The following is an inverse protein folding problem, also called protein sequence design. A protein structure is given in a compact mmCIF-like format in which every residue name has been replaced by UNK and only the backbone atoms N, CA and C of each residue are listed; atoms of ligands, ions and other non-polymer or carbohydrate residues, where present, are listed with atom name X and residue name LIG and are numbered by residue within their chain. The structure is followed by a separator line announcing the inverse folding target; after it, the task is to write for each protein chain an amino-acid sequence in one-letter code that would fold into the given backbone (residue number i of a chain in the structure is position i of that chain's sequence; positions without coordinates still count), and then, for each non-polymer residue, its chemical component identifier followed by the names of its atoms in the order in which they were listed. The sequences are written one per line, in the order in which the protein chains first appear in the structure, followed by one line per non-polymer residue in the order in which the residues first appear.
data_IF_138038843124
#
_entry.id   IF_138038843124
#
_cell.length_a   1.000
_cell.length_b   1.000
_cell.length_c   1.000
_cell.angle_alpha   90.00
_cell.angle_beta   90.00
_cell.angle_gamma   90.00
#
_symmetry.space_group_name_H-M   'P 1'
#
loop_
_entity.id
_entity.type
_entity.pdbx_description
1 polymer ?
#
# COMPACT_ATOMS: atom_id res chain seq x y z
N UNK A 1 4.95 -22.03 22.26
CA UNK A 1 5.06 -21.39 23.35
C UNK A 1 6.47 -20.63 23.66
N UNK A 2 6.92 -19.72 23.18
CA UNK A 2 8.17 -19.04 24.10
C UNK A 2 7.43 -18.64 24.95
N UNK A 3 8.16 -18.40 26.18
CA UNK A 3 8.06 -18.29 27.67
C UNK A 3 8.75 -16.65 26.90
N UNK A 4 8.13 -15.49 27.37
CA UNK A 4 8.84 -14.28 27.24
C UNK A 4 9.39 -14.09 28.70
N UNK A 5 10.12 -13.75 28.50
CA UNK A 5 11.67 -13.58 30.15
C UNK A 5 11.72 -12.26 30.63
N UNK A 6 11.29 -11.35 30.06
CA UNK A 6 10.75 -10.09 30.61
C UNK A 6 9.40 -9.67 30.81
N UNK A 7 9.45 -8.84 31.43
CA UNK A 7 7.85 -8.09 32.08
C UNK A 7 8.03 -7.48 30.99
N UNK A 8 6.48 -7.33 30.63
CA UNK A 8 5.37 -6.91 29.30
C UNK A 8 5.40 -5.65 29.86
N UNK A 9 5.67 -4.54 29.38
CA UNK A 9 5.70 -3.26 29.35
C UNK A 9 4.38 -2.76 28.09
N UNK A 10 2.94 -2.78 28.70
CA UNK A 10 2.17 -2.33 28.14
C UNK A 10 2.07 -0.96 27.55
N UNK A 11 1.93 -0.57 26.37
CA UNK A 11 2.32 0.43 25.57
C UNK A 11 1.04 1.66 25.22
N UNK A 12 -0.32 0.56 24.91
CA UNK A 12 -1.27 0.96 24.52
C UNK A 12 -2.15 -0.50 24.81
N UNK A 13 -3.62 0.30 24.81
CA UNK A 13 -5.11 -0.34 24.39
C UNK A 13 -5.50 -0.17 23.49
N UNK A 14 -6.06 -1.33 22.02
CA UNK A 14 -6.57 -0.87 20.89
C UNK A 14 -7.73 -1.91 20.73
N UNK A 15 -8.03 -1.96 19.33
CA UNK A 15 -8.84 -3.17 18.83
C UNK A 15 -8.47 -3.74 17.68
N UNK A 16 -8.09 -4.86 17.53
CA UNK A 16 -7.85 -5.40 16.29
C UNK A 16 -8.87 -6.89 15.81
N UNK A 17 -8.87 -7.07 14.69
CA UNK A 17 -9.24 -8.30 13.88
C UNK A 17 -8.87 -9.50 14.49
N UNK A 18 -9.63 -10.66 14.69
CA UNK A 18 -9.42 -12.19 14.38
C UNK A 18 -8.64 -12.28 13.14
N UNK A 19 -7.72 -12.41 12.91
CA UNK A 19 -7.18 -13.34 11.53
C UNK A 19 -7.91 -14.47 10.90
N UNK A 20 -8.95 -14.99 11.61
CA UNK A 20 -9.57 -16.09 11.05
C UNK A 20 -11.13 -16.15 10.79
N UNK A 21 -11.84 -14.94 11.74
CA UNK A 21 -12.91 -15.15 11.55
C UNK A 21 -13.22 -13.57 11.60
N UNK A 22 -12.22 -12.84 11.56
CA UNK A 22 -12.78 -10.83 11.23
C UNK A 22 -13.34 -10.69 12.33
N UNK A 23 -13.42 -10.86 13.63
CA UNK A 23 -14.02 -10.72 14.43
C UNK A 23 -13.68 -9.48 15.42
N UNK A 24 -13.85 -8.12 15.82
CA UNK A 24 -13.21 -7.45 16.30
C UNK A 24 -12.94 -7.72 18.05
N UNK A 25 -11.55 -7.35 18.47
CA UNK A 25 -11.78 -8.07 19.15
C UNK A 25 -10.70 -6.66 20.34
N UNK A 26 -10.65 -6.53 21.54
CA UNK A 26 -9.62 -6.22 22.40
C UNK A 26 -8.28 -6.11 22.39
N UNK A 27 -7.48 -5.58 22.10
CA UNK A 27 -5.84 -5.91 21.65
C UNK A 27 -5.25 -4.88 22.57
N UNK A 28 -3.51 -5.63 22.90
CA UNK A 28 -2.87 -4.95 23.72
C UNK A 28 -1.76 -4.47 22.78
N UNK A 29 -1.25 -3.74 23.41
CA UNK A 29 0.14 -3.20 22.48
C UNK A 29 1.09 -3.05 23.33
N UNK A 30 2.23 -3.99 23.20
CA UNK A 30 3.26 -3.70 24.58
C UNK A 30 4.60 -4.06 24.20
N UNK A 31 5.94 -3.59 24.87
CA UNK A 31 7.14 -4.03 24.99
C UNK A 31 7.60 -5.16 25.35
N UNK A 32 8.04 -5.81 24.54
CA UNK A 32 8.80 -6.64 24.81
C UNK A 32 10.19 -7.32 24.11
N UNK A 33 11.31 -7.43 24.54
CA UNK A 33 12.81 -8.04 24.09
C UNK A 33 12.86 -7.22 23.34
N UNK A 34 13.03 -5.79 23.31
CA UNK A 34 13.68 -4.58 22.30
C UNK A 34 12.21 -4.21 21.03
N UNK A 35 11.15 -5.34 20.51
CA UNK A 35 10.24 -5.04 19.91
C UNK A 35 9.15 -4.79 20.83
N UNK A 36 7.94 -4.17 19.70
CA UNK A 36 6.95 -4.01 20.23
C UNK A 36 5.59 -5.48 19.27
N UNK A 37 4.91 -5.74 20.18
CA UNK A 37 4.29 -6.39 20.34
C UNK A 37 2.70 -6.44 20.47
N UNK A 38 1.67 -7.07 19.89
CA UNK A 38 0.60 -7.00 19.60
C UNK A 38 -0.34 -7.90 20.12
N UNK A 39 -1.23 -8.38 21.22
CA UNK A 39 -1.97 -9.62 21.61
C UNK A 39 -3.52 -9.54 21.16
N UNK A 40 -3.78 -10.69 21.11
CA UNK A 40 -5.60 -10.50 21.03
C UNK A 40 -6.13 -12.17 21.33
N UNK A 41 -7.27 -12.01 22.05
CA UNK A 41 -7.83 -13.77 22.41
C UNK A 41 -9.00 -13.71 21.33
N UNK A 42 -9.28 -14.46 20.76
CA UNK A 42 -10.28 -14.74 20.35
C UNK A 42 -10.99 -16.00 20.92
N UNK A 43 -12.80 -16.04 21.42
CA UNK A 43 -12.91 -17.13 21.96
C UNK A 43 -13.34 -18.53 21.19
N UNK A 44 -13.48 -17.89 19.67
CA UNK A 44 -13.34 -19.72 18.84
C UNK A 44 -12.05 -19.76 18.66
N UNK A 45 -11.07 -18.74 18.41
CA UNK A 45 -9.46 -19.39 17.46
C UNK A 45 -8.46 -19.10 18.64
N UNK A 46 -8.62 -18.76 19.77
CA UNK A 46 -7.41 -18.47 20.97
C UNK A 46 -6.93 -17.26 20.82
N UNK A 47 -5.35 -17.58 21.15
CA UNK A 47 -4.67 -16.15 21.54
C UNK A 47 -3.54 -16.09 20.00
N UNK A 48 -3.93 -14.51 20.26
CA UNK A 48 -2.85 -14.08 18.64
C UNK A 48 -1.97 -13.11 19.80
N UNK A 49 -0.63 -13.62 19.33
CA UNK A 49 0.72 -12.81 19.76
C UNK A 49 1.59 -12.46 18.11
N UNK A 50 1.64 -11.59 17.85
CA UNK A 50 2.24 -10.79 16.59
C UNK A 50 3.35 -9.74 17.02
N UNK A 51 4.39 -10.06 16.04
CA UNK A 51 5.56 -8.72 16.24
C UNK A 51 4.85 -7.36 15.18
N UNK A 52 4.11 -6.52 16.04
CA UNK A 52 3.97 -5.32 15.41
C UNK A 52 4.95 -4.16 14.81
N UNK A 53 5.85 -4.42 15.83
CA UNK A 53 7.09 -3.50 15.26
C UNK A 53 8.37 -4.52 15.79
N UNK A 54 9.12 -4.47 14.82
CA UNK A 54 10.57 -5.12 15.38
C UNK A 54 11.53 -4.56 16.26
N UNK A 55 11.39 -2.94 16.19
CA UNK A 55 11.96 -2.24 16.96
C UNK A 55 11.19 -1.47 17.57
N UNK A 56 11.56 -1.53 19.39
CA UNK A 56 10.65 -0.98 20.05
C UNK A 56 11.21 1.14 20.08
N UNK A 57 12.37 1.19 19.88
CA UNK A 57 12.95 2.70 19.55
C UNK A 57 12.52 3.14 18.37
N UNK A 58 12.19 2.90 17.24
CA UNK A 58 11.75 3.15 16.08
C UNK A 58 9.97 3.25 16.63
N UNK A 59 9.25 2.37 16.85
CA UNK A 59 8.11 2.54 17.46
C UNK A 59 8.24 3.80 18.14
N UNK A 60 9.12 4.32 19.43
CA UNK A 60 8.62 5.14 20.22
C UNK A 60 8.94 6.30 19.78
N UNK A 61 10.22 6.30 18.17
CA UNK A 61 10.29 7.33 17.63
C UNK A 61 8.98 7.85 17.21
N UNK A 62 8.65 7.04 15.88
CA UNK A 62 6.95 7.29 15.47
C UNK A 62 6.36 7.78 16.09
N UNK A 63 6.05 7.09 17.23
CA UNK A 63 4.96 7.89 17.60
C UNK A 63 4.72 9.20 18.21
N UNK A 64 5.85 9.60 18.38
CA UNK A 64 5.95 11.55 18.69
C UNK A 64 5.61 12.08 17.48
N UNK A 65 5.65 11.87 16.00
CA UNK A 65 4.86 12.40 14.52
C UNK A 65 3.80 12.21 14.85
N UNK A 66 2.65 11.10 15.46
CA UNK A 66 1.76 10.76 15.68
C UNK A 66 0.44 12.27 15.60
N UNK A 67 -0.66 12.47 14.99
CA UNK A 67 -0.95 13.57 14.64
C UNK A 67 -2.50 13.52 14.06
N UNK A 68 -3.43 13.68 15.05
CA UNK A 68 -4.73 14.04 14.43
C UNK A 68 -4.93 15.00 13.11
N UNK A 69 -5.69 14.16 11.89
CA UNK A 69 -6.03 15.34 11.20
C UNK A 69 -7.27 16.40 11.26
N UNK A 70 -7.67 17.14 10.02
CA UNK A 70 -8.85 17.70 10.41
C UNK A 70 -10.25 16.99 10.13
N UNK A 71 -10.11 15.61 9.92
CA UNK A 71 -11.31 14.72 10.24
C UNK A 71 -12.30 15.16 9.17
N UNK A 72 -13.58 14.89 8.66
CA UNK A 72 -14.34 14.65 7.69
C UNK A 72 -15.52 15.13 8.16
N UNK A 73 -15.67 16.13 7.64
CA UNK A 73 -16.95 17.73 7.97
C UNK A 73 -18.39 16.84 6.73
N UNK A 74 -18.11 16.16 5.65
CA UNK A 74 -19.21 16.07 5.00
C UNK A 74 -19.20 14.40 4.83
N UNK A 75 -19.14 13.30 6.11
CA UNK A 75 -19.24 11.99 6.19
C UNK A 75 -20.30 11.34 4.93
N UNK A 76 -19.54 10.12 4.55
CA UNK A 76 -20.36 9.44 3.76
C UNK A 76 -21.58 8.37 4.38
N UNK A 77 -20.92 7.91 5.34
CA UNK A 77 -21.84 6.64 6.18
C UNK A 77 -21.91 8.12 7.92
N UNK A 78 -23.13 8.51 7.77
CA UNK A 78 -23.66 8.51 8.94
C UNK A 78 -24.83 8.12 10.33
N UNK A 79 -23.56 7.62 10.56
CA UNK A 79 -24.28 6.90 11.66
C UNK A 79 -23.83 7.22 13.05
N UNK A 80 -24.99 6.97 14.36
CA UNK A 80 -24.64 7.61 15.64
C UNK A 80 -23.60 7.23 16.07
N UNK A 81 -23.15 5.80 16.50
CA UNK A 81 -22.27 5.18 16.63
C UNK A 81 -22.03 3.91 15.75
N UNK A 82 -20.53 4.41 14.65
CA UNK A 82 -20.08 3.74 13.88
C UNK A 82 -18.92 2.87 14.19
N UNK A 83 -19.13 1.84 13.39
CA UNK A 83 -17.94 0.63 14.71
C UNK A 83 -16.66 0.81 13.86
N UNK A 84 -15.71 1.29 14.16
CA UNK A 84 -14.42 1.12 12.96
C UNK A 84 -14.20 -1.10 12.76
N UNK A 85 -13.60 -1.24 11.75
CA UNK A 85 -13.51 -1.20 10.48
C UNK A 85 -14.85 -1.70 9.67
N UNK A 86 -16.21 -2.20 10.51
CA UNK A 86 -17.35 -2.81 9.93
C UNK A 86 -18.45 -1.03 9.24
N UNK A 87 -18.17 -0.23 9.54
CA UNK A 87 -18.51 0.71 9.14
C UNK A 87 -18.21 1.62 8.18
N UNK A 88 -16.86 1.38 8.16
CA UNK A 88 -15.71 2.04 7.33
C UNK A 88 -16.54 2.09 5.65
N UNK A 89 -16.33 3.54 5.48
CA UNK A 89 -16.41 4.29 4.16
C UNK A 89 -16.32 6.09 4.60
N UNK A 90 -15.80 6.37 4.71
CA UNK A 90 -15.74 8.03 5.20
C UNK A 90 -17.02 8.43 6.44
N UNK A 91 -17.21 7.80 7.31
CA UNK A 91 -17.63 7.98 8.34
C UNK A 91 -17.43 9.12 9.12
N UNK A 92 -18.32 9.67 10.16
CA UNK A 92 -18.18 10.38 10.79
C UNK A 92 -17.07 10.48 12.21
N UNK A 93 -16.56 9.67 12.33
CA UNK A 93 -15.82 8.98 13.80
C UNK A 93 -14.27 9.19 12.95
N UNK A 94 -14.42 9.42 11.47
CA UNK A 94 -12.80 9.18 10.48
C UNK A 94 -12.16 11.01 11.46
N UNK A 95 -10.78 10.56 11.58
CA UNK A 95 -9.87 11.65 11.87
C UNK A 95 -9.23 12.37 11.51
N UNK A 96 -9.05 11.59 9.79
CA UNK A 96 -8.13 12.33 8.95
C UNK A 96 -8.62 13.03 7.67
N UNK A 97 -8.15 13.63 7.26
CA UNK A 97 -8.57 13.88 5.47
C UNK A 97 -8.09 12.92 4.43
N UNK A 98 -8.82 12.90 3.43
CA UNK A 98 -8.24 11.95 2.44
C UNK A 98 -7.30 12.75 1.59
N UNK A 99 -5.80 12.22 1.84
CA UNK A 99 -4.77 12.88 0.89
C UNK A 99 -4.88 12.09 -0.24
N UNK A 100 -5.08 11.10 -0.27
CA UNK A 100 -4.47 9.85 -1.73
C UNK A 100 -5.43 9.14 -2.24
N UNK A 101 -6.73 9.14 -2.71
CA UNK A 101 -7.49 8.35 -2.90
C UNK A 101 -7.32 7.06 -3.68
N UNK A 102 -7.49 5.59 -3.36
CA UNK A 102 -7.16 4.73 -4.24
C UNK A 102 -8.40 4.45 -5.10
N UNK A 103 -9.04 4.78 -6.08
CA UNK A 103 -10.10 4.63 -6.96
C UNK A 103 -9.81 2.70 -7.36
N UNK A 104 -10.79 1.84 -7.17
CA UNK A 104 -10.52 0.52 -7.62
C UNK A 104 -11.50 0.50 -8.61
N UNK A 105 -10.94 0.02 -9.79
CA UNK A 105 -11.26 0.21 -11.06
C UNK A 105 -11.52 -1.21 -12.03
N UNK A 106 -11.03 -1.97 -11.93
CA UNK A 106 -11.56 -3.42 -11.78
C UNK A 106 -11.05 -4.91 -11.07
N UNK A 107 -11.31 -5.77 -10.55
CA UNK A 107 -11.02 -6.95 -10.06
C UNK A 107 -9.99 -8.13 -11.14
N UNK A 108 -10.20 -7.91 -12.62
CA UNK A 108 -9.31 -8.60 -13.41
C UNK A 108 -7.50 -7.82 -13.30
N UNK A 109 -6.66 -9.13 -13.20
CA UNK A 109 -5.45 -8.88 -13.31
C UNK A 109 -4.73 -10.24 -14.43
N UNK A 110 -4.12 -9.75 -14.94
CA UNK A 110 -3.40 -10.85 -16.02
C UNK A 110 -2.05 -11.47 -14.87
N UNK A 111 -1.93 -11.07 -13.53
CA UNK A 111 -0.67 -11.79 -13.08
C UNK A 111 -1.65 -12.44 -12.03
N UNK A 112 -1.27 -13.54 -11.22
CA UNK A 112 -1.73 -14.20 -10.14
C UNK A 112 -0.96 -14.27 -9.33
N UNK A 113 -0.32 -13.62 -8.83
CA UNK A 113 0.32 -13.61 -7.21
C UNK A 113 -0.50 -14.02 -5.93
N UNK A 114 0.54 -15.27 -5.53
CA UNK A 114 -0.18 -15.85 -4.91
C UNK A 114 0.09 -14.79 -3.28
N UNK A 115 0.93 -13.77 -3.04
CA UNK A 115 0.52 -12.67 -1.65
C UNK A 115 -0.48 -11.63 -1.79
N UNK A 116 -1.26 -11.66 -2.89
CA UNK A 116 -2.35 -10.75 -3.30
C UNK A 116 -3.44 -10.35 -2.49
N UNK A 117 -3.37 -9.33 -1.54
CA UNK A 117 -4.52 -9.08 -0.36
C UNK A 117 -5.64 -8.75 -1.31
N UNK A 118 -5.98 -8.78 -2.41
CA UNK A 118 -6.81 -8.33 -3.02
C UNK A 118 -7.93 -9.12 -4.01
N UNK A 119 -7.40 -10.14 -3.72
CA UNK A 119 -8.14 -11.23 -4.33
C UNK A 119 -8.31 -11.48 -5.90
N UNK A 120 -7.84 -10.15 -6.62
CA UNK A 120 -7.62 -10.09 -8.16
C UNK A 120 -7.78 -11.71 -9.02
N UNK A 121 -8.89 -11.44 -10.14
CA UNK A 121 -9.18 -13.09 -10.60
C UNK A 121 -9.97 -13.97 -9.81
N UNK A 122 -9.71 -13.78 -8.47
CA UNK A 122 -10.52 -14.89 -7.59
C UNK A 122 -11.72 -14.68 -6.76
N UNK A 123 -12.14 -13.49 -7.49
CA UNK A 123 -13.42 -13.08 -6.19
C UNK A 123 -14.63 -13.89 -6.85
N UNK A 124 -15.08 -14.72 -7.84
CA UNK A 124 -16.23 -14.94 -8.14
C UNK A 124 -16.86 -14.64 -8.94
N UNK A 125 -16.41 -12.97 -9.73
CA UNK A 125 -17.23 -11.83 -10.30
C UNK A 125 -16.48 -10.75 -10.62
N UNK A 126 -16.72 -10.51 -11.56
CA UNK A 126 -15.97 -9.10 -12.42
C UNK A 126 -16.83 -7.94 -11.82
N UNK A 127 -15.80 -6.83 -11.25
CA UNK A 127 -15.91 -5.75 -10.67
C UNK A 127 -15.77 -4.48 -11.35
N UNK A 128 -16.39 -4.10 -12.41
CA UNK A 128 -16.04 -2.55 -12.76
C UNK A 128 -16.70 -1.56 -12.78
N UNK A 129 -17.03 -0.93 -12.27
CA UNK A 129 -17.79 0.48 -12.31
C UNK A 129 -17.71 1.14 -13.49
N UNK A 130 -19.04 1.86 -13.46
CA UNK A 130 -19.37 2.32 -15.36
C UNK A 130 -18.51 3.83 -15.04
N UNK A 131 -18.72 4.48 -16.22
CA UNK A 131 -18.01 5.82 -16.14
C UNK A 131 -18.52 6.71 -15.33
N UNK A 132 -20.06 6.93 -15.36
CA UNK A 132 -20.74 7.37 -14.33
C UNK A 132 -20.67 7.38 -13.01
N UNK A 133 -20.45 6.16 -12.52
CA UNK A 133 -19.79 5.40 -10.83
C UNK A 133 -19.01 6.17 -10.97
N UNK A 134 -17.65 6.31 -11.36
CA UNK A 134 -16.29 6.77 -11.50
C UNK A 134 -17.05 8.12 -11.12
N UNK A 135 -16.77 8.69 -11.91
CA UNK A 135 -17.56 9.93 -12.36
C UNK A 135 -18.42 10.53 -10.51
N UNK A 136 -19.01 9.82 -10.31
CA UNK A 136 -19.56 9.73 -8.78
C UNK A 136 -19.05 10.08 -7.49
N UNK A 137 -18.31 9.12 -7.67
CA UNK A 137 -16.86 8.35 -6.76
C UNK A 137 -15.94 9.57 -6.84
N UNK A 138 -15.44 10.22 -8.04
CA UNK A 138 -14.78 11.27 -8.05
C UNK A 138 -15.50 12.24 -6.93
N UNK A 139 -16.47 13.04 -7.48
CA UNK A 139 -17.22 13.85 -7.72
C UNK A 139 -17.49 14.03 -5.69
N UNK A 140 -17.49 12.71 -5.14
CA UNK A 140 -17.66 12.62 -3.83
C UNK A 140 -16.54 13.09 -2.70
N UNK A 141 -15.15 12.35 -3.63
CA UNK A 141 -13.37 13.18 -2.74
C UNK A 141 -13.54 14.60 -3.13
N UNK A 142 -13.60 15.52 -4.02
CA UNK A 142 -13.63 16.61 -4.46
C UNK A 142 -14.49 17.48 -3.78
N UNK A 143 -15.82 17.06 -3.34
CA UNK A 143 -16.88 17.44 -2.78
C UNK A 143 -16.84 16.91 -0.80
N UNK A 144 -15.71 16.97 -0.62
CA UNK A 144 -15.01 16.42 1.17
C UNK A 144 -14.49 17.79 1.63
N UNK A 145 -15.11 17.83 2.92
CA UNK A 145 -14.52 19.16 3.40
C UNK A 145 -13.90 18.44 4.80
N UNK A 146 -12.94 19.55 5.57
CA UNK A 146 -12.81 20.59 5.41
C UNK A 146 -11.64 20.78 3.84
N UNK A 147 -11.38 19.65 3.70
CA UNK A 147 -10.25 19.50 2.46
C UNK A 147 -10.36 18.13 1.24
N UNK A 148 -10.87 18.90 0.51
CA UNK A 148 -10.80 17.78 -0.63
C UNK A 148 -9.87 17.12 -1.11
N UNK A 149 -9.98 15.79 -1.39
CA UNK A 149 -9.12 14.76 -1.99
C UNK A 149 -8.30 15.37 -3.18
N UNK A 150 -7.11 15.83 -3.32
CA UNK A 150 -6.38 16.64 -4.32
C UNK A 150 -6.09 15.54 -5.50
N UNK A 151 -5.59 13.84 -4.67
CA UNK A 151 -4.84 12.80 -5.74
C UNK A 151 -5.93 11.83 -5.46
N UNK A 152 -5.93 11.00 -6.31
CA UNK A 152 -6.23 9.61 -7.03
C UNK A 152 -5.30 8.54 -7.92
N UNK A 153 -5.05 7.19 -6.57
CA UNK A 153 -4.06 6.52 -7.39
C UNK A 153 -5.42 5.53 -8.20
N UNK A 154 -5.36 5.38 -9.32
CA UNK A 154 -6.42 4.23 -10.04
C UNK A 154 -5.50 3.02 -9.96
N UNK A 155 -6.81 1.70 -9.15
CA UNK A 155 -6.07 0.77 -8.73
C UNK A 155 -6.99 -0.29 -9.25
N UNK A 156 -6.47 -1.86 -8.46
CA UNK A 156 -7.48 -2.83 -8.57
C UNK A 156 -6.86 -4.18 -8.86
N UNK A 157 -7.03 -4.50 -9.96
CA UNK A 157 -6.12 -5.54 -10.39
C UNK A 157 -5.15 -5.28 -10.78
N UNK A 158 -5.47 -5.53 -12.25
CA UNK A 158 -4.49 -4.53 -13.51
C UNK A 158 -5.27 -3.33 -14.06
N UNK A 159 -5.55 -1.85 -13.63
CA UNK A 159 -6.31 -0.83 -14.37
C UNK A 159 -6.40 -0.97 -15.86
N UNK A 160 -4.53 -1.24 -15.96
CA UNK A 160 -4.65 -1.27 -17.69
C UNK A 160 -5.24 -2.32 -18.37
N UNK A 161 -5.70 -3.14 -17.81
CA UNK A 161 -6.76 -4.19 -18.45
C UNK A 161 -8.50 -3.59 -18.99
N UNK A 162 -8.16 -2.19 -18.45
CA UNK A 162 -9.61 -1.64 -18.97
C UNK A 162 -9.35 -0.90 -19.95
N UNK A 163 -10.67 -1.02 -21.20
CA UNK A 163 -10.61 -0.33 -22.58
C UNK A 163 -10.87 0.90 -22.33
N UNK A 164 -11.69 1.31 -21.66
CA UNK A 164 -11.91 2.70 -21.32
C UNK A 164 -10.88 3.50 -20.32
N UNK A 165 -10.44 3.19 -19.80
CA UNK A 165 -8.82 3.74 -18.91
C UNK A 165 -8.91 5.41 -18.85
N UNK A 166 -8.40 5.12 -20.62
CA UNK A 166 -8.53 7.30 -20.99
C UNK A 166 -9.18 7.82 -20.72
N UNK A 167 -10.54 7.04 -20.83
CA UNK A 167 -11.86 7.99 -20.03
C UNK A 167 -12.04 8.43 -18.50
N UNK A 168 -11.78 7.39 -18.00
CA UNK A 168 -11.64 7.43 -16.42
C UNK A 168 -10.51 8.38 -16.27
N UNK A 169 -9.27 8.10 -17.20
CA UNK A 169 -8.53 9.62 -16.36
C UNK A 169 -8.86 10.77 -16.77
N UNK A 170 -9.89 11.41 -18.08
CA UNK A 170 -10.24 12.21 -18.24
C UNK A 170 -11.20 13.08 -17.12
N UNK A 171 -12.02 11.90 -17.15
CA UNK A 171 -12.55 12.30 -16.20
C UNK A 171 -12.60 12.81 -14.71
N UNK A 172 -11.29 11.97 -14.36
CA UNK A 172 -10.63 12.20 -12.60
C UNK A 172 -9.92 14.16 -13.35
N UNK A 173 -9.39 14.74 -14.26
CA UNK A 173 -8.86 15.68 -14.91
C UNK A 173 -10.44 16.70 -14.88
N UNK A 174 -10.90 16.30 -15.40
CA UNK A 174 -12.32 17.16 -15.77
C UNK A 174 -12.88 17.67 -13.93
N UNK A 175 -13.14 16.74 -12.86
CA UNK A 175 -13.41 17.08 -11.68
C UNK A 175 -12.83 17.60 -11.37
N UNK A 176 -11.57 18.14 -11.48
CA UNK A 176 -10.88 19.06 -10.76
C UNK A 176 -9.33 18.33 -9.87
N UNK A 177 -9.47 16.90 -10.22
CA UNK A 177 -7.85 16.18 -9.37
C UNK A 177 -6.93 16.45 -10.02
N UNK A 178 -5.91 17.26 -8.98
CA UNK A 178 -4.91 17.55 -9.42
C UNK A 178 -3.94 16.51 -9.85
N UNK A 179 -3.93 15.44 -9.06
CA UNK A 179 -2.81 14.95 -9.07
C UNK A 179 -3.68 13.42 -9.26
N UNK A 180 -3.28 12.02 -10.71
CA UNK A 180 -3.69 11.06 -11.07
C UNK A 180 -2.26 10.22 -11.32
N UNK A 181 -2.65 9.66 -10.22
CA UNK A 181 -1.69 8.13 -10.66
C UNK A 181 -1.66 7.04 -10.76
N UNK A 182 -1.16 6.20 -11.52
CA UNK A 182 -1.84 4.62 -12.57
C UNK A 182 -0.72 3.52 -11.44
N UNK A 183 -1.55 3.01 -10.91
CA UNK A 183 -1.10 1.77 -10.12
C UNK A 183 -1.07 0.39 -11.22
N UNK A 184 0.22 0.24 -11.70
CA UNK A 184 0.08 -1.19 -12.77
C UNK A 184 1.62 -1.82 -12.58
N UNK A 185 1.22 -3.33 -13.06
CA UNK A 185 2.25 -4.29 -13.69
C UNK A 185 3.16 -3.80 -14.57
N UNK A 186 2.36 -2.48 -15.24
CA UNK A 186 3.44 -2.03 -16.57
C UNK A 186 3.52 -2.85 -18.04
N UNK A 187 3.13 -4.17 -17.81
CA UNK A 187 3.25 -5.34 -19.17
C UNK A 187 2.74 -4.38 -20.30
N UNK A 188 1.24 -3.90 -20.19
CA UNK A 188 0.77 -3.42 -20.72
C UNK A 188 1.04 -1.53 -21.18
N UNK A 189 1.91 -0.97 -20.49
CA UNK A 189 2.67 0.14 -20.93
C UNK A 189 4.23 -0.38 -21.67
N UNK A 190 4.75 -1.24 -21.02
CA UNK A 190 5.86 -2.17 -21.72
C UNK A 190 6.11 -2.38 -23.23
N UNK A 191 4.33 -3.55 -23.72
CA UNK A 191 4.43 -3.91 -24.72
C UNK A 191 3.72 -3.01 -25.44
N UNK A 192 2.92 -1.39 -25.67
CA UNK A 192 2.48 -0.77 -25.76
C UNK A 192 2.95 1.05 -25.65
N UNK A 193 3.53 1.25 -26.46
CA UNK A 193 4.53 2.69 -26.53
C UNK A 193 3.35 3.47 -26.46
N UNK A 194 2.57 3.80 -27.05
CA UNK A 194 1.12 4.47 -27.66
C UNK A 194 0.16 4.74 -26.29
N UNK A 195 0.43 3.50 -25.70
CA UNK A 195 -0.44 3.61 -24.39
C UNK A 195 -0.01 4.37 -23.16
N UNK A 196 1.40 4.22 -22.89
CA UNK A 196 2.17 5.32 -21.96
C UNK A 196 1.64 6.88 -22.48
N UNK A 197 2.09 6.99 -23.97
CA UNK A 197 1.87 8.36 -24.10
C UNK A 197 0.37 9.18 -24.53
N UNK A 198 -0.64 7.99 -24.42
CA UNK A 198 -2.29 8.32 -24.31
C UNK A 198 -2.38 8.04 -22.80
N UNK A 199 -2.01 7.56 -22.31
CA UNK A 199 -2.32 7.72 -20.44
C UNK A 199 -1.99 9.56 -19.44
N UNK A 200 -0.77 9.34 -20.34
CA UNK A 200 0.44 10.75 -20.24
C UNK A 200 -0.53 12.22 -20.93
N UNK A 201 -0.92 11.98 -21.79
CA UNK A 201 -1.68 12.95 -22.58
C UNK A 201 -2.84 13.02 -21.79
N UNK A 202 -3.62 12.28 -21.28
CA UNK A 202 -5.26 11.88 -20.46
C UNK A 202 -4.97 12.57 -19.11
N UNK A 203 -3.77 12.92 -18.79
CA UNK A 203 -3.42 13.40 -17.35
C UNK A 203 -3.00 12.54 -16.14
N UNK A 204 -2.28 11.21 -16.39
CA UNK A 204 -1.55 10.70 -15.62
C UNK A 204 -0.66 11.39 -15.42
N UNK A 205 0.15 11.66 -14.31
CA UNK A 205 1.08 12.32 -13.58
C UNK A 205 2.54 11.46 -13.31
N UNK A 206 2.32 10.19 -12.72
CA UNK A 206 2.91 9.41 -11.69
C UNK A 206 2.46 7.88 -12.16
N UNK A 207 3.26 6.99 -12.58
CA UNK A 207 3.06 6.03 -12.93
C UNK A 207 3.63 4.81 -11.64
N UNK A 208 3.19 3.92 -10.97
CA UNK A 208 3.13 3.45 -9.52
C UNK A 208 3.32 1.81 -9.95
N UNK A 209 4.64 1.72 -10.58
CA UNK A 209 5.10 0.38 -10.95
C UNK A 209 5.23 -0.81 -9.79
N UNK A 210 5.19 -1.97 -10.11
CA UNK A 210 5.13 -2.71 -9.66
C UNK A 210 6.57 -3.13 -9.56
N UNK A 211 7.18 -3.89 -8.53
CA UNK A 211 8.74 -4.23 -8.78
C UNK A 211 9.63 -4.75 -7.63
N UNK A 212 9.24 -5.67 -7.53
CA UNK A 212 9.50 -6.80 -6.08
C UNK A 212 11.30 -6.98 -6.23
N UNK A 213 11.94 -6.67 -7.01
CA UNK A 213 13.43 -7.01 -6.80
C UNK A 213 14.36 -6.90 -8.53
N UNK A 214 15.61 -6.91 -8.20
CA UNK A 214 16.46 -6.50 -9.44
C UNK A 214 16.50 -7.66 -10.30
N UNK A 215 16.44 -9.05 -9.53
CA UNK A 215 16.57 -10.04 -10.09
C UNK A 215 15.28 -10.65 -10.59
N UNK A 216 15.33 -12.05 -11.41
CA UNK A 216 14.14 -12.71 -11.90
C UNK A 216 12.85 -13.48 -11.09
N UNK A 217 13.73 -13.99 -9.80
CA UNK A 217 13.57 -14.72 -9.11
C UNK A 217 12.36 -13.66 -8.16
N UNK A 218 13.61 -12.43 -7.43
CA UNK A 218 12.50 -11.58 -6.98
C UNK A 218 11.61 -11.16 -7.25
N UNK A 219 11.89 -10.70 -8.69
CA UNK A 219 10.82 -10.13 -9.41
C UNK A 219 9.97 -10.71 -10.64
N UNK A 220 9.45 -11.81 -10.43
CA UNK A 220 8.85 -12.84 -12.03
C UNK A 220 7.85 -11.91 -12.29
N UNK A 221 7.16 -10.99 -11.71
CA UNK A 221 6.21 -10.26 -12.59
C UNK A 221 6.13 -9.83 -13.76
N UNK A 222 7.41 -9.02 -13.96
CA UNK A 222 7.61 -7.77 -14.62
C UNK A 222 9.34 -8.22 -15.13
N UNK A 223 9.78 -9.02 -14.80
CA UNK A 223 11.85 -8.45 -14.70
C UNK A 223 12.07 -8.23 -15.51
N UNK A 224 11.46 -8.82 -16.90
CA UNK A 224 12.40 -8.56 -18.47
C UNK A 224 11.58 -7.62 -19.45
N UNK A 225 10.44 -7.20 -19.01
CA UNK A 225 9.94 -6.00 -19.34
C UNK A 225 10.28 -4.80 -18.56
N UNK A 226 10.88 -4.40 -17.29
CA UNK A 226 11.57 -3.54 -16.71
C UNK A 226 11.75 -2.56 -17.99
N UNK A 227 12.99 -2.94 -18.69
CA UNK A 227 13.77 -2.08 -19.75
C UNK A 227 12.61 -1.28 -20.22
N UNK A 228 11.95 -2.07 -21.02
CA UNK A 228 10.94 -1.10 -22.13
C UNK A 228 10.01 -0.48 -21.40
N UNK A 229 9.46 -0.98 -20.38
CA UNK A 229 8.36 0.14 -19.24
C UNK A 229 8.91 1.22 -19.32
N UNK A 230 10.29 1.23 -18.33
CA UNK A 230 10.62 2.42 -18.31
C UNK A 230 11.32 3.44 -19.05
N UNK A 231 11.30 3.12 -20.50
CA UNK A 231 11.95 3.44 -21.69
C UNK A 231 10.52 4.20 -22.25
N UNK A 232 9.70 3.35 -22.44
CA UNK A 232 8.31 4.31 -22.91
C UNK A 232 7.62 4.97 -22.14
N UNK A 233 7.70 4.92 -20.75
CA UNK A 233 7.27 6.00 -19.78
C UNK A 233 8.58 6.97 -19.45
N UNK A 234 9.90 7.20 -19.96
CA UNK A 234 10.71 8.05 -20.41
C UNK A 234 10.15 9.19 -21.46
N UNK A 235 9.72 8.59 -22.65
CA UNK A 235 9.55 9.06 -23.91
C UNK A 235 7.96 9.30 -24.04
N UNK A 236 7.52 9.22 -23.45
CA UNK A 236 5.72 9.61 -23.35
C UNK A 236 5.74 10.60 -21.60
N UNK A 237 7.42 10.90 -20.96
CA UNK A 237 7.24 12.25 -19.73
C UNK A 237 6.84 11.53 -18.83
N UNK A 238 6.28 10.48 -18.37
CA UNK A 238 5.99 10.16 -17.37
C UNK A 238 6.93 9.75 -16.27
N UNK A 239 6.90 9.83 -14.67
CA UNK A 239 7.22 9.57 -14.09
C UNK A 239 6.94 8.42 -13.14
N UNK A 240 8.34 7.87 -12.82
CA UNK A 240 7.74 6.06 -11.85
C UNK A 240 8.30 6.47 -10.38
N UNK A 241 7.25 5.60 -9.83
CA UNK A 241 7.81 5.41 -8.45
C UNK A 241 7.62 3.86 -8.45
N UNK A 242 8.51 3.17 -8.06
CA UNK A 242 8.66 2.02 -7.76
C UNK A 242 7.62 1.37 -6.17
N UNK A 243 7.02 0.30 -6.69
CA UNK A 243 6.12 -0.19 -5.42
C UNK A 243 6.66 -1.85 -5.22
N UNK A 244 7.50 -1.93 -4.72
CA UNK A 244 8.06 -3.17 -4.17
C UNK A 244 7.37 -3.90 -2.66
N UNK A 245 6.77 -4.74 -2.93
CA UNK A 245 5.93 -5.66 -1.79
C UNK A 245 7.41 -6.98 -1.60
N UNK A 246 7.88 -6.16 -0.30
CA UNK A 246 8.98 -6.63 0.53
C UNK A 246 8.32 -8.08 1.67
N UNK A 247 8.50 -9.36 1.22
CA UNK A 247 8.18 -10.41 1.34
C UNK A 247 9.36 -11.02 2.88
N UNK A 248 9.21 -11.34 3.88
CA UNK A 248 10.55 -12.14 4.37
C UNK A 248 10.78 -13.42 3.81
N UNK A 249 11.97 -13.80 3.77
CA UNK A 249 12.64 -14.69 3.65
C UNK A 249 12.11 -15.40 2.01
N UNK A 250 12.15 -14.37 0.87
CA UNK A 250 11.69 -14.67 -0.20
C UNK A 250 12.36 -13.25 -1.18
N UNK A 251 11.99 -12.41 -1.14
CA UNK A 251 12.73 -10.81 -1.62
C UNK A 251 13.21 -10.00 -0.87
N UNK A 252 13.04 -10.27 0.57
CA UNK A 252 14.22 -9.05 1.67
C UNK A 252 15.32 -8.68 1.43
N UNK A 253 16.09 -9.65 1.12
CA UNK A 253 17.54 -8.99 0.64
C UNK A 253 17.41 -8.14 -0.54
N UNK A 254 16.29 -8.05 -1.53
CA UNK A 254 16.41 -6.76 -2.58
C UNK A 254 16.06 -5.43 -2.06
N UNK A 255 15.46 -5.04 -0.61
CA UNK A 255 15.30 -4.15 -0.01
C UNK A 255 17.15 -2.89 -0.83
N UNK A 256 18.24 -3.30 -0.26
CA UNK A 256 19.54 -2.48 -0.79
C UNK A 256 19.32 -2.21 -2.14
N UNK A 257 19.17 -3.80 -3.10
CA UNK A 257 19.83 -3.76 -4.23
C UNK A 257 18.57 -2.35 -5.29
N UNK A 258 17.34 -2.70 -4.78
CA UNK A 258 16.45 -1.61 -5.14
C UNK A 258 16.34 -0.24 -5.24
N UNK A 259 16.99 0.14 -3.57
CA UNK A 259 17.29 1.60 -4.04
C UNK A 259 18.28 1.72 -4.51
N UNK A 260 19.36 0.96 -4.48
CA UNK A 260 20.15 1.18 -5.28
C UNK A 260 19.83 1.60 -7.17
N UNK A 261 18.98 0.38 -7.11
CA UNK A 261 18.59 0.87 -9.18
C UNK A 261 17.67 1.63 -9.18
N UNK A 262 17.04 2.43 -8.01
CA UNK A 262 16.32 4.08 -7.82
C UNK A 262 17.51 4.93 -8.22
N UNK A 263 18.68 4.71 -7.36
CA UNK A 263 19.37 6.37 -7.62
C UNK A 263 20.59 5.81 -9.22
N UNK A 264 20.31 4.45 -9.59
CA UNK A 264 21.00 4.50 -10.97
C UNK A 264 19.90 4.99 -12.00
N UNK A 265 18.67 5.11 -11.47
CA UNK A 265 17.77 5.26 -12.65
C UNK A 265 16.67 6.86 -12.33
N UNK A 266 17.87 7.86 -11.73
CA UNK A 266 17.37 9.07 -10.95
C UNK A 266 16.55 9.99 -12.35
N UNK A 267 17.06 10.02 -13.57
CA UNK A 267 16.19 10.69 -14.36
C UNK A 267 14.49 9.85 -14.72
N UNK A 268 14.29 9.32 -14.28
CA UNK A 268 13.17 8.40 -14.57
C UNK A 268 12.39 8.13 -13.19
N UNK A 269 12.76 7.11 -11.55
CA UNK A 269 12.67 6.77 -11.26
C UNK A 269 12.51 8.36 -10.05
N UNK A 270 11.12 8.54 -9.10
CA UNK A 270 10.88 9.75 -8.39
C UNK A 270 10.74 9.19 -6.98
N UNK A 271 11.00 8.30 -6.85
CA UNK A 271 10.45 7.54 -5.52
C UNK A 271 10.25 6.20 -5.72
N UNK A 272 10.67 5.73 -4.30
CA UNK A 272 10.11 3.72 -4.02
C UNK A 272 9.54 4.14 -2.77
N UNK A 273 8.21 3.13 -2.86
CA UNK A 273 7.38 2.98 -1.74
C UNK A 273 7.28 1.39 -1.18
N UNK A 274 8.25 0.83 -0.58
CA UNK A 274 8.01 0.16 0.16
C UNK A 274 7.06 -0.59 0.68
N UNK A 275 6.54 -1.32 0.85
CA UNK A 275 5.60 -2.30 1.51
C UNK A 275 5.68 -3.68 2.18
N UNK A 276 5.78 -3.54 2.81
CA UNK A 276 5.80 -4.93 3.71
C UNK A 276 4.56 -5.84 3.50
N UNK A 277 4.80 -7.06 3.16
CA UNK A 277 3.80 -7.61 2.85
C UNK A 277 2.58 -7.72 3.90
N UNK A 278 1.00 -8.10 3.01
CA UNK A 278 0.33 -7.78 3.75
C UNK A 278 -0.72 -9.36 4.30
N UNK A 279 -0.17 -9.74 5.29
CA UNK A 279 -0.35 -10.91 6.16
C UNK A 279 -2.13 -11.02 5.72
N UNK A 280 -2.73 -10.59 4.69
CA UNK A 280 -4.35 -11.44 4.51
C UNK A 280 -4.31 -11.66 3.21
N UNK A 281 -5.12 -11.62 2.56
CA UNK A 281 -5.63 -12.36 1.54
C UNK A 281 -5.21 -13.45 0.95
N UNK A 282 -4.81 -13.64 -0.27
CA UNK A 282 -4.28 -14.91 -0.47
C UNK A 282 -3.08 -15.34 -0.08
N UNK A 283 -2.33 -14.79 1.00
CA UNK A 283 -1.16 -14.81 1.88
C UNK A 283 -1.78 -16.66 2.86
N UNK A 284 -0.54 -17.82 2.82
CA UNK A 284 -1.19 -18.94 3.53
C UNK A 284 -1.07 -18.74 4.91
N UNK A 285 -2.36 -18.82 5.46
CA UNK A 285 -2.13 -18.42 6.98
C UNK A 285 -1.35 -19.07 7.71
N UNK A 286 -0.70 -19.79 7.74
CA UNK A 286 0.02 -21.41 8.47
C UNK A 286 1.51 -20.53 7.83
N UNK A 287 1.67 -19.87 7.39
CA UNK A 287 2.85 -19.00 6.93
C UNK A 287 3.18 -17.51 7.66
N UNK A 288 1.85 -16.70 7.72
CA UNK A 288 1.85 -15.74 8.24
C UNK A 288 3.42 -14.95 9.37
N UNK A 289 3.56 -15.64 10.27
CA UNK A 289 5.16 -15.62 10.86
C UNK A 289 6.19 -15.64 10.10
N UNK A 290 6.88 -16.28 9.23
CA UNK A 290 7.21 -16.54 8.15
C UNK A 290 7.82 -15.52 7.42
N UNK A 291 6.80 -15.17 7.07
CA UNK A 291 7.13 -13.90 5.86
C UNK A 291 6.62 -12.59 6.79
N UNK A 292 6.50 -12.34 7.81
CA UNK A 292 5.85 -11.02 8.38
C UNK A 292 7.67 -10.42 8.36
N UNK A 293 7.45 -9.16 7.88
CA UNK A 293 8.63 -8.31 7.74
C UNK A 293 7.84 -6.74 8.40
N UNK A 294 8.57 -5.91 8.92
CA UNK A 294 8.01 -4.63 9.54
C UNK A 294 8.87 -3.48 9.00
N UNK A 295 8.46 -2.24 9.05
CA UNK A 295 9.45 -1.27 8.75
C UNK A 295 10.43 -0.85 9.05
N UNK A 296 11.19 -1.29 10.53
CA UNK A 296 12.62 -0.95 11.13
C UNK A 296 13.13 -2.03 10.57
N UNK A 297 12.62 -3.27 9.87
CA UNK A 297 13.57 -4.62 9.47
C UNK A 297 13.42 -3.86 7.80
N UNK A 298 13.02 -3.35 6.87
CA UNK A 298 13.57 -2.57 5.70
C UNK A 298 14.35 -1.28 5.96
N UNK A 299 13.93 -0.37 6.67
CA UNK A 299 15.48 0.54 7.11
C UNK A 299 16.64 -0.06 7.57
N UNK A 300 16.52 -1.14 8.18
CA UNK A 300 17.66 -1.76 8.95
C UNK A 300 18.52 -2.25 7.64
N UNK A 301 17.74 -3.00 6.67
CA UNK A 301 18.55 -3.75 5.75
C UNK A 301 18.79 -2.48 4.97
N UNK A 302 18.45 -1.27 4.74
CA UNK A 302 18.69 0.15 3.54
C UNK A 302 19.96 0.48 4.33
N UNK A 303 20.05 0.80 5.82
CA UNK A 303 21.38 0.81 6.26
C UNK A 303 22.50 -0.38 6.35
N UNK A 304 22.48 -1.41 6.44
CA UNK A 304 23.21 -2.29 6.44
C UNK A 304 23.77 -2.47 4.79
N UNK A 305 23.07 -2.38 4.00
CA UNK A 305 23.27 -2.68 2.26
C UNK A 305 24.24 -1.21 2.30
N UNK A 306 24.08 0.05 2.44
CA UNK A 306 25.10 1.35 2.06
C UNK A 306 26.48 1.94 3.47
N UNK A 307 26.28 0.41 4.04
CA UNK A 307 27.62 0.82 5.52
C UNK A 307 26.99 1.87 5.91
N UNK A 308 25.54 2.36 5.98
CA UNK A 308 25.46 3.44 7.35
C UNK A 308 25.83 4.81 6.56
N UNK A 309 25.69 4.82 5.11
CA UNK A 309 25.64 6.15 4.70
C UNK A 309 23.92 6.52 4.34
N UNK A 310 23.37 5.77 3.85
CA UNK A 310 21.68 5.96 4.41
C UNK A 310 21.15 5.18 5.63
N UNK A 311 21.55 6.41 6.84
CA UNK A 311 20.90 5.46 8.25
C UNK A 311 19.47 6.00 8.36
N UNK A 312 19.24 5.19 9.62
CA UNK A 312 17.71 5.32 10.73
C UNK A 312 16.99 6.84 10.82
N UNK A 313 18.28 7.56 10.79
CA UNK A 313 17.81 9.08 11.25
C UNK A 313 17.65 10.18 9.71
N UNK A 314 17.69 9.22 8.87
CA UNK A 314 17.10 9.78 7.39
C UNK A 314 15.68 9.38 7.42
N UNK A 315 15.26 8.51 8.10
CA UNK A 315 13.48 7.92 7.68
C UNK A 315 13.19 9.01 8.97
N UNK A 316 12.24 9.92 8.53
CA UNK A 316 11.21 10.34 8.89
C UNK A 316 9.60 9.66 8.74
N UNK A 317 9.20 9.58 9.96
CA UNK A 317 7.25 9.03 10.69
C UNK A 317 7.04 10.43 9.36
N UNK A 318 5.96 9.55 8.20
CA UNK A 318 4.62 11.01 8.11
C UNK A 318 3.54 10.85 9.24
N UNK A 319 2.80 11.89 9.69
CA UNK A 319 2.06 12.00 11.00
C UNK A 319 0.55 11.30 10.36
#
# INVERSE_FOLDING_TARGET
MKVLTQPKKVVAETQSLCPECLRLLPAQVYEAEGKIWISKCCPEHGEFNDVYWSSAEMYHRASRYAHDGKGLETPQIAKRTPVCPYDCGLCNIHMTHTLLANLVLTNRCDLNCWYCFFFAERAGYIYEPSLEQIREMVKVLRNMKPIPAKAIQLTGGEPALRDDLIEIIRICKEEGVDHVQLNTDGLRLGSDPELALKVRKAGVNTVYLSYDGTTPEANPKNHWEIPQILENCRKAGLGVVLVPTIINTVNDGEVGPIVKFGFDNLDIIRGITFQPVSLVGRMPKHERERFRITIPDLITRIEDYFDGEIGREDFYPVP
#
